data_IF_307967701326
#
_entry.id   IF_307967701326
#
_cell.length_a   1.000
_cell.length_b   1.000
_cell.length_c   1.000
_cell.angle_alpha   90.00
_cell.angle_beta   90.00
_cell.angle_gamma   90.00
#
_symmetry.space_group_name_H-M   'P 1'
#
loop_
_entity.id
_entity.type
_entity.pdbx_description
1 polymer ?
#
# COMPACT_ATOMS: atom_id res chain seq x y z
N UNK A 1 4.12 16.80 40.33
CA UNK A 1 5.37 16.95 39.51
C UNK A 1 5.83 17.91 39.13
N UNK A 2 6.91 18.23 39.96
CA UNK A 2 7.78 19.47 39.01
C UNK A 2 8.42 18.79 38.31
N UNK A 3 8.11 19.79 36.86
CA UNK A 3 9.01 19.25 35.58
C UNK A 3 10.59 20.05 35.49
N UNK A 4 11.19 19.30 35.27
CA UNK A 4 12.76 19.09 35.27
C UNK A 4 13.28 19.55 33.72
N UNK A 5 13.55 21.36 33.64
CA UNK A 5 13.19 21.29 32.50
C UNK A 5 14.96 20.83 31.66
N UNK A 6 16.13 20.43 32.87
CA UNK A 6 17.25 19.55 31.77
C UNK A 6 16.74 18.14 31.81
N UNK A 7 15.18 17.56 31.96
CA UNK A 7 15.04 16.05 31.84
C UNK A 7 14.47 15.61 30.40
N UNK A 8 15.54 15.23 29.78
CA UNK A 8 15.02 14.79 28.21
C UNK A 8 13.97 13.53 28.40
N UNK A 9 13.13 13.61 29.16
CA UNK A 9 12.10 12.35 29.16
C UNK A 9 10.96 13.06 29.53
N UNK A 10 10.08 12.56 28.55
CA UNK A 10 8.57 12.87 28.82
C UNK A 10 8.06 11.53 29.56
N UNK A 11 7.18 12.41 31.35
CA UNK A 11 6.50 10.95 32.04
C UNK A 11 4.97 11.30 31.77
N UNK A 12 4.14 10.65 31.47
CA UNK A 12 3.03 10.36 30.89
C UNK A 12 2.22 9.52 31.70
N UNK A 13 0.78 9.99 32.09
CA UNK A 13 0.30 9.16 33.36
C UNK A 13 -1.12 9.28 32.08
N UNK A 14 -1.84 7.77 31.65
CA UNK A 14 -3.01 7.43 30.95
C UNK A 14 -3.69 6.75 31.91
N UNK A 15 -5.11 7.31 32.18
CA UNK A 15 -6.37 6.69 32.87
C UNK A 15 -7.18 6.63 32.38
N UNK A 16 -7.52 5.06 32.98
CA UNK A 16 -8.36 4.40 32.05
C UNK A 16 -9.62 5.33 32.32
N UNK A 17 -10.97 5.36 31.19
CA UNK A 17 -11.82 6.18 31.10
C UNK A 17 -12.83 5.92 32.33
N UNK A 18 -12.64 4.70 33.08
CA UNK A 18 -13.96 4.26 34.20
C UNK A 18 -12.67 4.69 35.71
N UNK A 19 -11.50 5.45 35.28
CA UNK A 19 -10.76 5.44 36.41
C UNK A 19 -10.35 4.33 37.31
N UNK A 20 -10.13 2.87 36.42
CA UNK A 20 -10.14 2.07 37.61
C UNK A 20 -8.84 1.54 37.95
N UNK A 21 -7.83 2.26 36.28
CA UNK A 21 -6.52 1.38 36.00
C UNK A 21 -6.00 2.67 35.56
N UNK A 22 -4.36 2.96 35.92
CA UNK A 22 -3.41 3.84 35.71
C UNK A 22 -2.46 3.33 34.66
N UNK A 23 -1.50 3.35 33.99
CA UNK A 23 -0.34 3.50 33.45
C UNK A 23 0.63 4.32 33.17
N UNK A 24 2.05 4.68 34.08
CA UNK A 24 2.85 5.59 33.94
C UNK A 24 3.94 5.20 32.98
N UNK A 25 4.02 5.77 31.93
CA UNK A 25 4.74 6.19 30.67
C UNK A 25 5.98 6.83 31.05
N UNK A 26 7.27 6.24 31.17
CA UNK A 26 8.34 7.14 31.07
C UNK A 26 9.15 7.52 29.22
N UNK A 27 9.03 8.16 28.68
CA UNK A 27 9.63 8.13 27.21
C UNK A 27 10.29 9.09 27.06
N UNK A 28 11.49 8.86 26.65
CA UNK A 28 12.77 9.63 26.05
C UNK A 28 12.56 10.59 25.05
N UNK A 29 12.61 11.94 25.25
CA UNK A 29 12.28 13.00 23.75
C UNK A 29 13.35 12.57 22.85
N UNK A 30 14.36 12.32 23.05
CA UNK A 30 15.47 12.56 22.28
C UNK A 30 15.93 10.71 22.36
N UNK A 31 15.64 10.22 20.36
CA UNK A 31 15.68 8.91 20.47
C UNK A 31 17.79 8.74 20.49
N UNK A 32 18.22 9.55 19.87
CA UNK A 32 19.58 9.58 19.21
C UNK A 32 20.64 9.10 20.61
N UNK A 33 20.46 10.23 21.39
CA UNK A 33 21.63 9.71 22.46
C UNK A 33 21.61 8.24 22.70
N UNK A 34 20.51 7.63 23.16
CA UNK A 34 20.19 6.50 23.50
C UNK A 34 20.62 5.38 22.91
N UNK A 35 20.65 5.81 21.39
CA UNK A 35 20.72 4.79 20.36
C UNK A 35 22.20 5.18 19.95
N UNK A 36 22.94 6.01 20.08
CA UNK A 36 24.47 6.38 19.84
C UNK A 36 24.99 5.69 21.04
N UNK A 37 24.44 5.46 21.96
CA UNK A 37 25.25 5.02 23.59
C UNK A 37 24.86 3.86 23.77
N UNK A 38 23.65 3.21 23.33
CA UNK A 38 23.52 1.85 23.46
C UNK A 38 23.75 0.59 21.96
N UNK A 39 24.12 1.30 20.97
CA UNK A 39 23.91 0.39 19.73
C UNK A 39 25.13 1.40 18.97
N UNK A 40 24.85 2.24 18.64
CA UNK A 40 26.05 2.46 17.76
C UNK A 40 27.50 2.45 18.21
N UNK A 41 27.84 3.00 19.29
CA UNK A 41 28.99 3.03 20.11
C UNK A 41 29.74 1.49 19.94
N UNK A 42 28.74 0.48 20.07
CA UNK A 42 29.09 -0.62 20.13
C UNK A 42 29.32 -1.39 18.91
N UNK A 43 28.93 -1.10 17.46
CA UNK A 43 28.76 -1.28 16.35
C UNK A 43 30.13 -0.99 15.41
N UNK A 44 31.33 -1.97 15.17
CA UNK A 44 31.98 -0.97 14.56
C UNK A 44 31.65 -0.95 12.72
N UNK A 45 30.14 -1.44 12.50
CA UNK A 45 29.90 -1.34 11.19
C UNK A 45 28.62 -1.24 11.19
N UNK A 46 27.53 -0.64 10.39
CA UNK A 46 25.69 -0.74 10.20
C UNK A 46 25.57 -0.51 9.04
N UNK A 47 24.53 -1.20 8.59
CA UNK A 47 23.67 -1.25 7.21
C UNK A 47 22.50 -0.89 7.84
N UNK A 48 21.83 -0.19 7.31
CA UNK A 48 20.32 -0.15 7.03
C UNK A 48 19.25 0.35 6.35
N UNK A 49 18.68 -0.80 6.12
CA UNK A 49 17.85 -0.94 5.11
C UNK A 49 16.41 -0.77 5.13
N UNK A 50 15.80 -0.18 4.69
CA UNK A 50 13.90 0.11 4.31
C UNK A 50 13.74 0.90 3.18
N UNK A 51 12.20 0.10 2.93
CA UNK A 51 11.75 1.25 1.56
C UNK A 51 11.36 2.24 1.98
N UNK A 52 11.11 2.82 3.41
CA UNK A 52 11.13 4.13 3.80
C UNK A 52 11.78 5.17 4.78
N UNK A 53 12.76 4.72 4.86
CA UNK A 53 14.02 5.52 5.52
C UNK A 53 14.15 7.10 4.20
N UNK A 54 13.69 7.21 3.85
CA UNK A 54 13.60 8.54 2.75
C UNK A 54 12.54 9.45 2.62
N UNK A 55 12.64 10.63 3.11
CA UNK A 55 11.52 11.59 3.09
C UNK A 55 11.85 12.66 2.31
N UNK A 56 11.13 13.06 0.90
CA UNK A 56 11.48 14.29 0.05
C UNK A 56 13.01 14.36 -0.29
N UNK A 57 13.68 12.77 -1.17
CA UNK A 57 14.62 12.58 -1.65
C UNK A 57 15.70 12.55 -0.31
N UNK A 58 15.56 12.62 0.85
CA UNK A 58 16.55 13.04 1.91
C UNK A 58 16.47 11.62 2.80
N UNK A 59 17.65 11.19 3.44
CA UNK A 59 17.42 10.21 4.90
C UNK A 59 17.70 11.04 5.79
N UNK A 60 17.84 12.32 6.21
CA UNK A 60 17.94 13.21 7.21
C UNK A 60 17.18 12.98 8.36
N UNK A 61 15.56 12.81 8.26
CA UNK A 61 15.03 12.90 9.00
C UNK A 61 15.27 11.70 9.81
N UNK A 62 15.37 9.93 9.43
CA UNK A 62 15.68 9.28 9.89
C UNK A 62 17.31 8.82 10.56
N UNK A 63 18.16 9.66 9.83
CA UNK A 63 19.80 10.08 10.58
C UNK A 63 19.53 10.74 12.06
N UNK A 64 18.75 12.07 11.69
CA UNK A 64 19.00 12.45 13.06
C UNK A 64 18.00 12.28 14.63
N UNK A 65 17.02 11.09 13.80
CA UNK A 65 15.91 10.71 14.80
C UNK A 65 16.92 9.64 15.73
N UNK A 66 17.82 9.01 14.89
CA UNK A 66 18.78 7.70 15.51
C UNK A 66 20.12 8.15 15.50
N UNK A 67 20.90 9.74 15.65
CA UNK A 67 21.70 10.18 15.57
C UNK A 67 23.21 9.46 14.82
N UNK A 68 22.50 8.68 13.51
CA UNK A 68 23.11 8.37 12.57
C UNK A 68 24.38 9.68 11.72
N UNK A 69 23.51 10.71 11.79
CA UNK A 69 24.33 11.96 11.46
C UNK A 69 25.53 12.64 11.81
N UNK A 70 25.65 11.52 12.82
CA UNK A 70 26.67 12.57 14.09
C UNK A 70 28.14 11.39 13.91
N UNK A 71 27.68 10.01 12.80
CA UNK A 71 28.73 9.65 12.79
C UNK A 71 29.43 9.65 11.47
N UNK A 72 30.24 9.05 11.12
CA UNK A 72 30.28 8.67 9.33
C UNK A 72 29.72 7.64 8.89
N UNK A 73 29.01 8.35 7.93
CA UNK A 73 27.78 7.10 7.19
C UNK A 73 27.82 7.65 5.75
N UNK A 74 27.33 7.11 4.74
CA UNK A 74 26.77 6.92 3.19
C UNK A 74 25.62 6.97 3.72
N UNK A 75 24.84 7.53 2.74
CA UNK A 75 23.96 7.04 2.24
C UNK A 75 23.51 6.97 0.57
N UNK A 76 22.44 6.41 0.55
CA UNK A 76 21.79 5.49 -1.15
C UNK A 76 20.83 5.23 -0.80
N UNK A 77 20.19 6.43 -1.84
CA UNK A 77 18.56 6.21 -2.37
C UNK A 77 18.62 5.84 -3.58
N UNK A 78 17.97 4.67 -3.44
CA UNK A 78 17.79 3.78 -4.83
C UNK A 78 16.27 3.98 -5.28
N UNK A 79 16.28 4.41 -6.36
CA UNK A 79 14.81 4.14 -7.02
C UNK A 79 13.97 3.50 -7.01
N UNK A 80 12.36 3.21 -6.98
CA UNK A 80 11.47 2.17 -7.14
C UNK A 80 12.19 1.41 -8.08
N UNK A 81 11.75 -0.42 -7.87
CA UNK A 81 11.72 -1.33 -9.06
C UNK A 81 10.28 -1.23 -9.75
N UNK A 82 9.40 -0.81 -9.16
CA UNK A 82 8.38 -0.38 -9.48
C UNK A 82 7.76 0.40 -9.87
N UNK A 83 6.60 0.72 -11.20
CA UNK A 83 6.69 1.84 -11.68
C UNK A 83 4.87 1.86 -11.21
N UNK A 84 5.19 2.67 -9.79
CA UNK A 84 4.16 3.41 -9.01
C UNK A 84 2.91 4.50 -9.56
N UNK A 85 4.20 5.55 -10.75
CA UNK A 85 3.08 5.95 -11.08
C UNK A 85 1.80 5.77 -12.13
N UNK A 86 2.35 4.44 -12.65
CA UNK A 86 1.33 3.99 -14.05
C UNK A 86 0.23 2.81 -13.10
N UNK A 87 0.92 2.39 -11.90
CA UNK A 87 0.07 1.10 -11.58
C UNK A 87 -0.40 1.42 -10.80
N UNK A 88 -0.40 1.87 -9.86
CA UNK A 88 -1.23 2.59 -8.63
C UNK A 88 -1.72 4.10 -8.89
N UNK A 89 -3.13 3.77 -8.60
CA UNK A 89 -4.28 4.99 -8.58
C UNK A 89 -4.62 5.53 -7.60
N UNK A 90 -4.02 6.66 -6.88
CA UNK A 90 -4.03 7.66 -6.13
C UNK A 90 -5.27 8.54 -5.77
N UNK A 91 -5.92 8.09 -4.97
CA UNK A 91 -7.48 8.82 -5.23
C UNK A 91 -8.33 9.66 -4.00
N UNK A 92 -8.07 10.54 -3.68
CA UNK A 92 -8.99 11.47 -2.64
C UNK A 92 -10.21 12.00 -3.13
N UNK A 93 -11.08 12.58 -2.43
CA UNK A 93 -12.47 12.60 -2.75
C UNK A 93 -12.48 14.53 -2.22
N UNK A 94 -13.50 14.86 -3.12
CA UNK A 94 -13.80 16.23 -3.12
C UNK A 94 -15.12 16.57 -2.58
N UNK A 95 -16.30 15.43 -2.57
CA UNK A 95 -17.95 15.71 -1.60
C UNK A 95 -17.70 14.96 -0.73
N UNK A 96 -17.16 14.05 -0.33
CA UNK A 96 -17.48 13.29 1.06
C UNK A 96 -17.25 14.44 2.11
N UNK A 97 -18.23 14.16 3.47
CA UNK A 97 -18.25 14.65 4.72
C UNK A 97 -16.73 14.60 5.25
N UNK A 98 -16.41 15.45 5.74
CA UNK A 98 -15.19 15.44 7.12
C UNK A 98 -15.45 14.23 8.16
N UNK A 99 -13.77 14.00 8.24
CA UNK A 99 -14.06 12.50 9.12
C UNK A 99 -14.15 12.74 10.25
N UNK A 100 -14.49 13.43 10.84
CA UNK A 100 -15.43 14.04 12.24
C UNK A 100 -16.76 14.13 12.22
N UNK A 101 -17.10 14.04 10.72
CA UNK A 101 -19.05 13.98 10.36
C UNK A 101 -19.08 12.65 11.21
N UNK A 102 -20.85 12.30 11.49
CA UNK A 102 -21.27 11.48 12.38
C UNK A 102 -21.88 9.99 10.96
N UNK A 103 -22.19 11.15 9.63
CA UNK A 103 -22.21 10.23 7.94
C UNK A 103 -21.07 9.85 7.85
N UNK A 104 -19.88 10.15 8.04
CA UNK A 104 -18.72 9.64 7.58
C UNK A 104 -18.16 8.30 7.40
N UNK A 105 -18.43 7.52 8.15
CA UNK A 105 -18.68 5.83 8.29
C UNK A 105 -19.53 5.13 7.36
N UNK A 106 -20.80 6.19 7.24
CA UNK A 106 -21.89 5.63 6.23
C UNK A 106 -21.50 5.64 4.78
N UNK A 107 -21.15 6.99 4.51
CA UNK A 107 -20.36 7.55 3.22
C UNK A 107 -19.06 6.63 2.82
N UNK A 108 -18.21 6.24 3.81
CA UNK A 108 -16.68 5.12 3.40
C UNK A 108 -17.77 3.77 3.11
N UNK A 109 -18.57 3.33 3.88
CA UNK A 109 -19.07 2.23 3.63
C UNK A 109 -19.63 1.92 2.60
N UNK A 110 -20.42 3.02 1.98
CA UNK A 110 -21.08 3.09 0.09
C UNK A 110 -19.70 2.56 -0.58
N UNK A 111 -18.90 3.83 -0.36
CA UNK A 111 -18.00 3.84 -1.19
C UNK A 111 -17.05 2.19 -1.55
N UNK A 112 -16.34 1.86 -0.31
CA UNK A 112 -15.85 0.61 0.22
C UNK A 112 -16.70 -0.53 -0.52
N UNK A 113 -17.66 -0.75 -0.33
CA UNK A 113 -18.60 -1.49 -0.97
C UNK A 113 -18.73 -1.63 -2.58
N UNK A 114 -18.63 -0.50 -3.21
CA UNK A 114 -18.66 0.21 -4.21
C UNK A 114 -17.26 -0.53 -5.29
N UNK A 115 -16.16 -0.28 -4.44
CA UNK A 115 -15.01 -0.29 -4.76
C UNK A 115 -15.01 -2.23 -4.76
N UNK A 116 -15.59 -2.85 -3.77
CA UNK A 116 -15.13 -4.41 -3.23
C UNK A 116 -15.77 -4.98 -4.53
N UNK A 117 -17.26 -4.42 -4.98
CA UNK A 117 -17.70 -5.44 -6.14
C UNK A 117 -16.82 -5.23 -7.81
N UNK A 118 -16.02 -4.20 -8.10
CA UNK A 118 -14.97 -3.95 -8.98
C UNK A 118 -13.78 -4.77 -8.58
N UNK A 119 -13.52 -4.83 -7.36
CA UNK A 119 -12.01 -5.47 -7.05
C UNK A 119 -12.67 -6.91 -6.32
N UNK A 120 -13.66 -7.30 -6.98
CA UNK A 120 -14.34 -8.97 -5.99
C UNK A 120 -13.78 -8.83 -4.98
N UNK A 121 -13.73 -8.15 -4.00
CA UNK A 121 -13.33 -8.16 -2.70
C UNK A 121 -12.06 -7.49 -2.27
N UNK A 122 -11.19 -8.34 -2.49
CA UNK A 122 -9.60 -8.08 -2.75
C UNK A 122 -9.31 -6.26 -2.20
N UNK A 123 -9.45 -6.12 -1.19
CA UNK A 123 -9.90 -4.56 -0.15
C UNK A 123 -9.48 -4.82 0.92
N UNK A 124 -8.22 -4.35 1.38
CA UNK A 124 -7.84 -3.85 2.38
C UNK A 124 -8.15 -2.29 3.00
N UNK A 125 -9.13 -1.70 4.27
CA UNK A 125 -9.67 -0.61 4.31
C UNK A 125 -8.98 -0.40 6.20
N UNK A 126 -7.54 0.32 5.92
CA UNK A 126 -7.01 1.37 7.00
C UNK A 126 -7.77 2.26 7.55
N UNK A 127 -7.59 2.07 9.52
CA UNK A 127 -8.07 3.02 9.92
C UNK A 127 -7.50 3.67 10.80
N UNK A 128 -6.93 4.58 11.36
CA UNK A 128 -6.49 5.59 12.35
C UNK A 128 -7.42 5.25 13.74
N UNK A 129 -8.64 5.10 13.97
CA UNK A 129 -9.33 4.81 14.58
C UNK A 129 -10.36 3.81 14.80
N UNK A 130 -10.10 3.02 16.01
CA UNK A 130 -10.79 1.86 16.74
C UNK A 130 -11.84 1.88 15.98
N UNK A 131 -12.92 3.00 16.85
CA UNK A 131 -14.24 2.74 17.04
C UNK A 131 -14.45 3.47 15.63
N UNK A 132 -14.01 4.08 14.63
CA UNK A 132 -14.23 4.44 13.32
C UNK A 132 -14.46 3.29 12.75
N UNK A 133 -13.34 2.29 12.82
CA UNK A 133 -13.46 0.68 12.41
C UNK A 133 -14.51 0.64 12.86
N UNK A 134 -14.78 -0.20 13.81
CA UNK A 134 -16.27 -0.57 14.51
C UNK A 134 -17.50 -0.38 13.61
N UNK A 135 -18.03 0.86 13.74
CA UNK A 135 -18.50 1.82 13.08
C UNK A 135 -19.26 1.55 11.36
N UNK A 136 -17.77 1.32 10.68
CA UNK A 136 -17.53 1.11 9.37
C UNK A 136 -18.31 -0.37 9.32
N UNK A 137 -17.73 -1.39 10.23
CA UNK A 137 -17.89 -2.88 9.89
C UNK A 137 -19.46 -2.91 10.02
N UNK A 138 -19.64 -2.46 11.55
CA UNK A 138 -21.51 -2.58 11.22
C UNK A 138 -21.83 -2.30 9.98
N UNK A 139 -22.05 -1.55 9.55
CA UNK A 139 -22.47 -0.82 7.95
C UNK A 139 -22.26 -1.90 7.27
N UNK A 140 -21.06 -1.43 6.75
CA UNK A 140 -20.43 -2.58 5.46
C UNK A 140 -20.82 -3.77 5.35
N UNK A 141 -21.05 -4.57 6.29
CA UNK A 141 -21.09 -6.11 6.86
C UNK A 141 -22.87 -6.04 6.31
N UNK A 142 -23.90 -5.41 6.55
CA UNK A 142 -25.26 -5.00 5.49
C UNK A 142 -25.21 -4.71 3.90
N UNK A 143 -24.14 -4.18 3.35
CA UNK A 143 -23.72 -4.06 2.04
C UNK A 143 -23.41 -4.87 1.59
N UNK A 144 -22.15 -5.58 2.14
CA UNK A 144 -21.51 -6.73 1.75
C UNK A 144 -22.18 -8.18 1.84
N UNK A 145 -22.75 -8.23 2.24
CA UNK A 145 -24.25 -9.68 2.40
C UNK A 145 -24.36 -9.39 0.69
N UNK A 146 -25.43 -8.53 0.74
CA UNK A 146 -26.03 -8.77 -0.91
C UNK A 146 -25.27 -8.67 -1.82
N UNK A 147 -24.05 -8.85 -1.62
CA UNK A 147 -22.86 -8.78 -3.17
C UNK A 147 -22.38 -10.25 -2.57
N UNK A 148 -22.64 -11.15 -1.87
CA UNK A 148 -22.12 -12.61 -1.52
C UNK A 148 -20.09 -12.06 -1.77
N UNK A 149 -20.18 -11.52 -0.57
CA UNK A 149 -18.60 -10.49 -0.37
C UNK A 149 -18.45 -10.96 1.36
N UNK A 150 -17.42 -11.55 1.71
CA UNK A 150 -17.03 -11.94 2.99
C UNK A 150 -16.51 -10.28 3.48
N UNK A 151 -16.41 -10.17 4.99
CA UNK A 151 -15.97 -8.86 5.55
C UNK A 151 -15.00 -9.68 7.09
N UNK A 152 -14.06 -8.87 6.99
CA UNK A 152 -13.28 -9.23 8.27
C UNK A 152 -12.57 -8.28 9.16
N UNK A 153 -12.20 -8.38 10.25
CA UNK A 153 -11.15 -7.78 10.82
C UNK A 153 -10.20 -7.91 11.46
N UNK A 154 -9.07 -6.78 11.50
CA UNK A 154 -7.97 -7.01 11.99
C UNK A 154 -7.07 -7.61 11.59
N UNK A 155 -5.88 -8.40 12.45
CA UNK A 155 -5.00 -8.93 11.84
C UNK A 155 -5.41 -10.33 11.42
N UNK A 156 -6.33 -10.85 11.92
CA UNK A 156 -6.71 -12.75 11.69
C UNK A 156 -7.34 -12.58 10.06
N UNK A 157 -7.95 -11.23 9.94
CA UNK A 157 -8.87 -11.44 8.20
C UNK A 157 -7.73 -10.81 7.86
N UNK A 158 -6.56 -10.69 7.76
CA UNK A 158 -5.35 -10.15 6.63
C UNK A 158 -5.02 -11.49 5.64
N UNK A 159 -5.06 -12.60 6.26
CA UNK A 159 -4.82 -14.14 5.88
C UNK A 159 -5.99 -14.54 4.44
N UNK A 160 -7.22 -13.99 4.96
CA UNK A 160 -8.04 -14.09 4.07
C UNK A 160 -7.84 -13.70 2.67
N UNK A 161 -6.91 -12.60 2.69
CA UNK A 161 -6.54 -12.14 1.51
C UNK A 161 -5.75 -12.51 0.44
N UNK A 162 -4.49 -13.86 0.82
CA UNK A 162 -4.05 -14.65 0.34
C UNK A 162 -4.82 -15.71 -0.31
N UNK A 163 -5.98 -15.90 0.28
CA UNK A 163 -7.30 -16.95 -0.62
C UNK A 163 -7.64 -16.52 -2.20
N UNK A 164 -7.24 -16.36 -2.99
CA UNK A 164 -7.75 -15.67 -4.57
C UNK A 164 -9.18 -16.34 -4.41
N UNK A 165 -9.44 -18.00 -4.38
CA UNK A 165 -10.96 -17.92 -3.86
C UNK A 165 -11.81 -17.23 -2.95
N UNK A 166 -11.03 -16.56 -2.16
CA UNK A 166 -12.57 -15.71 -0.23
C UNK A 166 -12.34 -14.37 -1.44
N UNK A 167 -13.53 -13.79 -1.33
CA UNK A 167 -14.13 -12.73 -2.27
C UNK A 167 -14.30 -11.76 -0.68
N UNK A 168 -13.19 -11.47 0.06
CA UNK A 168 -13.61 -10.56 0.97
C UNK A 168 -12.98 -9.51 1.24
N UNK A 169 -13.14 -8.56 2.12
CA UNK A 169 -12.94 -7.27 2.69
C UNK A 169 -12.26 -7.33 3.80
N UNK A 170 -10.94 -6.73 4.24
CA UNK A 170 -10.26 -6.67 5.69
C UNK A 170 -10.49 -4.69 5.73
N UNK A 171 -10.89 -4.99 7.13
CA UNK A 171 -10.69 -3.88 7.95
C UNK A 171 -9.46 -4.21 9.20
N UNK A 172 -8.61 -2.93 8.92
CA UNK A 172 -7.21 -2.99 9.51
C UNK A 172 -7.25 -1.45 10.32
N UNK A 173 -6.82 -2.19 11.64
CA UNK A 173 -6.22 -0.56 12.41
C UNK A 173 -4.95 -0.35 12.66
N UNK A 174 -3.88 0.49 13.61
CA UNK A 174 -2.80 0.44 14.11
C UNK A 174 -2.01 -0.98 13.95
N UNK A 175 -2.31 -2.02 14.29
CA UNK A 175 -1.39 -3.36 13.90
C UNK A 175 -1.40 -4.06 12.64
N UNK A 176 -2.44 -2.96 11.64
CA UNK A 176 -2.50 -3.70 10.36
C UNK A 176 -1.92 -2.76 8.99
N UNK A 177 -1.21 -1.94 9.79
CA UNK A 177 -0.52 -0.64 8.38
C UNK A 177 1.16 -1.49 8.49
N UNK A 178 1.25 -2.39 9.55
CA UNK A 178 2.56 -3.34 9.24
C UNK A 178 2.48 -4.74 9.12
N UNK A 179 3.62 -5.55 8.35
CA UNK A 179 3.28 -6.88 8.58
C UNK A 179 2.46 -7.53 7.57
N UNK A 180 2.03 -7.19 6.70
CA UNK A 180 0.63 -7.75 5.50
C UNK A 180 1.68 -8.00 4.51
N UNK A 181 1.49 -9.12 3.70
CA UNK A 181 2.42 -9.18 2.45
C UNK A 181 1.67 -10.05 1.61
N UNK A 182 0.58 -9.58 1.01
CA UNK A 182 0.23 -10.31 -0.34
C UNK A 182 -0.23 -10.21 -1.59
N UNK A 183 0.75 -10.53 -2.38
CA UNK A 183 1.16 -10.60 -3.75
C UNK A 183 0.03 -10.90 -4.76
N UNK A 184 0.36 -10.36 -5.87
CA UNK A 184 -0.87 -10.33 -6.71
C UNK A 184 -2.40 -9.66 -6.75
N UNK A 185 -3.57 -10.42 -7.00
CA UNK A 185 -4.59 -10.08 -7.26
C UNK A 185 -5.33 -10.48 -5.43
N UNK A 186 -4.37 -10.38 -4.52
CA UNK A 186 -5.08 -11.06 -3.40
C UNK A 186 -5.15 -9.51 -3.20
N UNK A 187 -4.54 -8.31 -2.92
CA UNK A 187 -5.07 -6.93 -2.50
C UNK A 187 -4.62 -5.86 -4.10
N UNK A 188 -6.54 -5.58 -4.78
CA UNK A 188 -5.71 -4.41 -5.26
C UNK A 188 -6.40 -3.11 -5.10
N UNK A 189 -6.77 -3.33 -3.94
CA UNK A 189 -7.43 -1.56 -3.28
C UNK A 189 -7.02 -1.83 -1.83
N UNK A 190 -6.47 -0.83 -1.89
CA UNK A 190 -6.03 -0.29 -0.09
C UNK A 190 -6.99 1.03 0.25
N UNK A 191 -7.61 1.22 0.98
CA UNK A 191 -8.34 2.60 1.67
C UNK A 191 -7.68 3.25 2.87
N UNK A 192 -6.99 4.04 3.10
CA UNK A 192 -7.46 4.92 4.23
C UNK A 192 -8.45 5.81 4.84
N UNK A 193 -8.51 6.03 5.89
CA UNK A 193 -10.41 6.72 6.49
C UNK A 193 -9.69 8.00 6.40
N UNK A 194 -8.54 8.22 6.74
CA UNK A 194 -8.02 9.91 6.70
C UNK A 194 -6.29 10.23 6.55
N UNK A 195 -6.03 10.69 6.45
CA UNK A 195 -4.21 10.95 6.38
C UNK A 195 -4.27 10.69 7.91
N UNK A 196 -2.85 9.53 8.36
CA UNK A 196 -2.55 9.09 9.87
C UNK A 196 -1.70 10.47 10.17
N UNK A 197 -2.37 11.45 10.70
CA UNK A 197 -1.67 12.61 11.34
C UNK A 197 -1.40 12.21 12.81
N UNK A 198 -1.16 12.82 13.93
CA UNK A 198 -0.45 12.59 14.92
C UNK A 198 -1.40 13.54 15.58
N UNK A 199 -1.92 12.82 16.85
CA UNK A 199 -2.72 13.53 17.67
C UNK A 199 -2.20 15.51 18.37
N UNK A 200 -2.17 16.10 17.65
CA UNK A 200 -1.66 17.50 18.64
C UNK A 200 -1.79 17.48 20.12
N UNK A 201 -2.42 17.09 20.57
CA UNK A 201 -2.79 16.78 22.19
C UNK A 201 -2.20 15.28 22.74
N UNK A 202 -1.44 14.81 22.12
CA UNK A 202 -0.91 13.49 22.33
C UNK A 202 0.20 13.59 23.40
N UNK A 203 0.13 13.46 24.69
CA UNK A 203 1.13 14.16 25.91
C UNK A 203 2.80 14.18 25.39
N UNK A 204 2.92 13.03 24.84
CA UNK A 204 4.56 13.39 24.11
C UNK A 204 4.70 14.18 23.46
N UNK A 205 4.24 14.26 21.97
CA UNK A 205 3.99 14.90 20.82
C UNK A 205 3.89 16.87 21.75
N UNK A 206 2.76 16.84 22.35
CA UNK A 206 2.51 17.98 22.77
C UNK A 206 4.21 18.93 23.76
N UNK A 207 5.05 17.66 24.50
CA UNK A 207 6.06 18.05 24.99
C UNK A 207 7.59 18.18 24.27
N UNK A 208 6.72 17.34 23.57
CA UNK A 208 7.99 17.40 22.27
C UNK A 208 8.38 19.04 21.40
N UNK A 209 6.89 19.40 20.99
CA UNK A 209 6.65 20.37 20.77
C UNK A 209 6.94 21.78 21.63
N UNK A 210 6.78 21.73 22.77
CA UNK A 210 6.89 22.84 23.68
C UNK A 210 8.08 22.66 24.00
N UNK A 211 8.88 21.74 24.37
CA UNK A 211 10.46 22.12 24.91
C UNK A 211 11.05 22.28 23.95
N UNK A 212 10.86 21.54 22.50
CA UNK A 212 12.17 22.13 21.74
C UNK A 212 11.80 23.01 20.70
N UNK A 213 10.64 23.78 21.06
CA UNK A 213 10.25 24.99 20.10
C UNK A 213 9.74 24.53 18.83
N UNK A 214 9.39 23.51 18.13
CA UNK A 214 9.14 22.70 17.32
C UNK A 214 7.78 22.92 16.90
N UNK A 215 7.40 22.94 15.73
CA UNK A 215 6.02 23.38 15.00
C UNK A 215 5.40 21.48 14.65
N UNK A 216 3.77 21.82 14.97
CA UNK A 216 3.65 20.04 14.89
C UNK A 216 3.96 20.13 13.06
N UNK A 217 3.59 20.19 12.21
CA UNK A 217 4.36 20.41 10.94
C UNK A 217 5.41 19.38 10.50
N UNK A 218 6.72 19.77 11.11
CA UNK A 218 7.64 19.88 11.46
C UNK A 218 7.69 17.96 12.07
N UNK A 219 7.12 17.52 12.91
CA UNK A 219 7.38 16.32 14.03
C UNK A 219 6.41 15.43 12.88
N UNK A 220 4.73 15.83 12.39
CA UNK A 220 3.64 15.31 12.12
C UNK A 220 3.99 14.75 10.55
N UNK A 221 4.92 15.38 9.39
CA UNK A 221 5.25 15.04 8.04
C UNK A 221 5.61 13.52 8.09
N UNK A 222 6.53 13.68 8.41
CA UNK A 222 7.35 12.28 8.44
C UNK A 222 6.93 11.35 8.95
N UNK A 223 6.00 11.43 10.21
CA UNK A 223 5.60 10.14 10.37
C UNK A 223 4.24 9.67 9.88
N UNK A 224 3.68 10.84 9.69
CA UNK A 224 1.67 10.77 8.60
C UNK A 224 2.72 9.89 7.45
N UNK A 225 3.88 11.01 6.06
CA UNK A 225 4.60 10.10 5.35
C UNK A 225 4.58 8.68 5.29
N UNK A 226 5.35 8.27 6.35
CA UNK A 226 6.11 7.04 7.04
C UNK A 226 4.69 5.85 6.53
N UNK A 227 4.01 6.10 6.99
CA UNK A 227 2.53 5.01 7.37
C UNK A 227 1.80 5.03 6.30
N UNK A 228 1.91 6.63 4.57
CA UNK A 228 1.16 6.22 3.68
C UNK A 228 1.69 5.84 3.33
N UNK A 229 3.21 5.93 3.05
CA UNK A 229 4.05 5.09 2.48
C UNK A 229 4.25 3.62 2.27
N UNK A 230 4.02 3.31 3.90
CA UNK A 230 3.68 1.45 4.03
C UNK A 230 2.39 0.95 3.37
N UNK A 231 1.11 2.11 3.98
CA UNK A 231 -0.25 1.55 3.18
C UNK A 231 -0.28 1.23 1.75
N UNK A 232 0.50 2.49 0.79
CA UNK A 232 0.68 2.36 -0.68
C UNK A 232 1.75 1.27 -0.85
N UNK A 233 2.29 0.95 -0.05
CA UNK A 233 3.93 -0.08 -0.84
C UNK A 233 2.95 -1.33 -0.79
N UNK A 234 1.88 -1.51 -0.08
CA UNK A 234 1.01 -3.03 0.22
C UNK A 234 1.01 -3.46 -1.10
N UNK A 235 0.00 -2.45 -2.39
CA UNK A 235 -0.20 -2.97 -3.86
C UNK A 235 0.87 -3.27 -4.19
N UNK A 236 1.82 -2.90 -4.22
CA UNK A 236 2.83 -3.22 -5.74
C UNK A 236 4.18 -4.31 -4.52
N UNK A 237 3.94 -5.34 -5.01
CA UNK A 237 4.90 -6.92 -4.21
C UNK A 237 5.47 -7.35 -5.87
N UNK A 238 5.45 -7.09 -6.91
CA UNK A 238 5.47 -7.69 -8.19
C UNK A 238 5.70 -7.22 -8.87
N UNK A 239 6.51 -6.77 -10.45
CA UNK A 239 6.26 -6.23 -11.22
C UNK A 239 5.00 -6.64 -12.37
N UNK A 240 4.13 -7.46 -11.90
CA UNK A 240 2.97 -7.71 -12.35
C UNK A 240 2.17 -6.85 -11.41
N UNK A 241 1.51 -6.40 -10.33
CA UNK A 241 0.76 -6.06 -9.38
C UNK A 241 0.39 -4.62 -9.74
N UNK A 242 -0.65 -4.02 -9.65
CA UNK A 242 -1.26 -3.19 -9.49
C UNK A 242 -2.53 -2.69 -9.11
N UNK A 243 -2.95 -1.30 -8.57
CA UNK A 243 -4.59 -1.03 -7.56
C UNK A 243 -4.37 0.41 -7.76
N UNK A 244 -5.38 0.69 -6.64
CA UNK A 244 -5.80 1.56 -6.21
C UNK A 244 -5.76 1.94 -4.70
N UNK A 245 -5.13 3.34 -4.19
CA UNK A 245 -4.68 3.97 -3.00
C UNK A 245 -5.65 4.97 -2.92
N UNK A 246 -6.67 4.54 -2.10
CA UNK A 246 -7.74 5.52 -1.51
C UNK A 246 -8.10 6.16 -0.21
N UNK A 247 -7.89 7.88 -0.37
CA UNK A 247 -7.43 8.71 0.93
C UNK A 247 -9.11 9.14 1.14
N UNK A 248 -9.55 8.43 2.00
CA UNK A 248 -11.31 9.12 2.13
C UNK A 248 -11.12 10.52 2.68
N UNK A 249 -10.77 11.19 3.63
CA UNK A 249 -10.12 12.40 4.11
C UNK A 249 -8.45 12.98 3.66
N UNK A 250 -8.30 13.39 2.46
CA UNK A 250 -6.67 13.68 2.35
C UNK A 250 -6.64 15.32 2.98
N UNK A 251 -7.77 16.00 3.77
CA UNK A 251 -7.26 17.18 4.40
C UNK A 251 -7.28 18.28 3.03
N UNK A 252 -7.39 19.84 3.55
CA UNK A 252 -7.21 20.69 2.64
C UNK A 252 -5.84 21.65 2.59
N UNK A 253 -4.40 20.90 3.34
CA UNK A 253 -4.07 21.51 3.03
C UNK A 253 -2.81 21.26 1.65
N UNK A 254 -2.88 21.98 0.55
CA UNK A 254 -2.50 21.96 -1.00
C UNK A 254 -0.46 21.32 -0.75
N UNK A 255 0.00 22.47 -0.09
CA UNK A 255 1.42 21.98 0.10
C UNK A 255 1.76 20.92 0.91
N UNK A 256 0.95 20.56 1.67
CA UNK A 256 1.46 18.92 2.51
C UNK A 256 1.02 17.90 1.21
N UNK A 257 -0.02 18.04 0.67
CA UNK A 257 -0.38 17.00 -1.01
C UNK A 257 0.51 17.23 -1.12
N UNK A 258 0.95 18.03 -2.40
CA UNK A 258 2.25 17.90 -3.30
C UNK A 258 3.74 17.77 -3.07
N UNK A 259 3.67 17.45 -1.39
CA UNK A 259 4.84 17.32 -1.02
C UNK A 259 4.81 15.61 -0.85
N UNK A 260 3.59 15.19 -0.29
CA UNK A 260 3.27 14.11 -0.01
C UNK A 260 2.97 13.02 -1.60
N UNK A 261 2.96 13.35 -2.78
CA UNK A 261 2.76 13.36 -3.81
C UNK A 261 4.19 12.93 -4.50
N UNK A 262 5.13 13.57 -4.13
CA UNK A 262 6.54 13.55 -4.36
C UNK A 262 7.03 12.29 -3.39
N UNK A 263 6.56 12.26 -2.58
CA UNK A 263 7.25 10.96 -1.44
C UNK A 263 6.57 9.74 -1.87
N UNK A 264 4.94 10.01 -2.11
CA UNK A 264 4.63 8.76 -3.19
C UNK A 264 4.94 8.47 -4.57
N UNK A 265 6.24 8.67 -4.95
CA UNK A 265 6.94 7.81 -5.98
C UNK A 265 6.35 8.74 -7.12
N UNK A 266 5.87 10.82 -6.82
CA UNK A 266 5.26 11.19 -8.12
C UNK A 266 3.75 10.53 -8.63
N UNK A 267 3.40 10.11 -7.66
CA UNK A 267 1.78 9.33 -7.40
C UNK A 267 0.93 10.78 -7.16
N UNK A 268 0.23 11.42 -8.32
CA UNK A 268 -0.80 12.55 -8.31
C UNK A 268 -2.06 11.40 -7.49
N UNK A 269 -2.57 12.67 -6.62
CA UNK A 269 -3.45 12.50 -5.69
C UNK A 269 -4.78 12.99 -6.58
N UNK A 270 -5.61 12.00 -7.23
CA UNK A 270 -6.47 12.37 -7.94
C UNK A 270 -8.08 12.63 -7.23
N UNK A 271 -7.93 13.90 -7.00
CA UNK A 271 -9.51 14.30 -5.81
C UNK A 271 -10.74 14.21 -7.19
N UNK A 272 -11.71 12.94 -6.88
CA UNK A 272 -12.56 12.98 -7.33
C UNK A 272 -14.17 13.32 -6.90
N UNK A 273 -15.53 13.28 -7.73
CA UNK A 273 -16.39 13.18 -6.69
C UNK A 273 -16.56 11.56 -6.41
N UNK A 274 -17.46 11.89 -5.58
CA UNK A 274 -17.69 10.28 -5.29
C UNK A 274 -18.59 9.03 -6.48
N UNK A 275 -19.72 9.93 -6.98
CA UNK A 275 -20.34 9.12 -8.44
C UNK A 275 -19.57 8.93 -9.60
N UNK A 276 -18.09 9.87 -9.92
CA UNK A 276 -17.90 9.22 -10.68
C UNK A 276 -16.28 8.32 -10.35
N UNK A 277 -16.29 8.36 -9.15
CA UNK A 277 -15.28 7.82 -8.51
C UNK A 277 -15.57 6.29 -8.95
N UNK A 278 -16.47 5.51 -9.14
CA UNK A 278 -16.58 4.32 -9.74
C UNK A 278 -16.00 4.13 -11.22
N UNK A 279 -16.11 5.14 -11.83
CA UNK A 279 -16.08 5.07 -13.19
C UNK A 279 -14.60 4.90 -13.54
N UNK A 280 -13.88 5.98 -12.76
CA UNK A 280 -12.88 6.45 -12.60
C UNK A 280 -11.86 5.09 -12.29
N UNK A 281 -12.28 4.60 -11.07
CA UNK A 281 -11.00 3.22 -10.95
C UNK A 281 -11.41 2.35 -11.71
N UNK A 282 -12.89 2.37 -12.05
CA UNK A 282 -12.39 0.66 -13.27
C UNK A 282 -11.90 1.14 -14.11
N UNK A 283 -11.61 2.30 -14.48
CA UNK A 283 -11.12 2.39 -16.16
C UNK A 283 -9.60 2.14 -15.97
N UNK A 284 -9.31 2.91 -14.45
CA UNK A 284 -7.87 2.62 -14.20
C UNK A 284 -7.78 0.66 -13.94
N UNK A 285 -8.06 0.31 -13.41
CA UNK A 285 -7.76 -1.58 -13.06
C UNK A 285 -8.08 -1.95 -14.59
N UNK A 286 -8.94 -1.83 -15.52
CA UNK A 286 -9.46 -2.09 -16.53
C UNK A 286 -7.66 -2.22 -17.17
N UNK A 287 -7.19 -0.89 -17.70
CA UNK A 287 -5.96 -0.62 -18.11
C UNK A 287 -4.87 -1.25 -17.36
N UNK A 288 -4.81 -1.21 -16.60
CA UNK A 288 -3.40 -1.53 -15.79
C UNK A 288 -3.39 -3.54 -16.02
N UNK A 289 -4.65 -3.99 -15.56
CA UNK A 289 -4.87 -5.60 -16.43
C UNK A 289 -4.59 -5.17 -17.66
N UNK A 290 -4.79 -4.85 -18.72
CA UNK A 290 -4.71 -5.13 -19.94
C UNK A 290 -3.03 -5.00 -20.40
N UNK A 291 -2.42 -4.03 -19.39
CA UNK A 291 -0.82 -3.73 -20.28
C UNK A 291 -0.39 -4.81 -19.16
N UNK A 292 -0.45 -5.34 -18.16
CA UNK A 292 0.01 -6.52 -17.19
C UNK A 292 -0.30 -8.12 -17.95
N UNK A 293 -1.63 -7.86 -18.49
CA UNK A 293 -1.53 -9.07 -19.19
C UNK A 293 -0.56 -9.30 -20.54
N UNK A 294 -0.65 -8.20 -21.22
CA UNK A 294 0.42 -8.22 -22.36
C UNK A 294 1.84 -8.36 -21.78
N UNK A 295 2.32 -7.58 -21.02
CA UNK A 295 3.64 -7.92 -20.03
C UNK A 295 4.09 -9.50 -20.08
N UNK A 296 3.01 -10.10 -19.30
CA UNK A 296 3.02 -11.61 -19.07
C UNK A 296 3.23 -12.43 -20.15
N UNK A 297 2.41 -12.02 -21.21
CA UNK A 297 2.55 -12.98 -22.26
C UNK A 297 3.54 -12.39 -23.29
N UNK A 298 4.46 -11.68 -23.24
CA UNK A 298 5.73 -11.30 -23.46
C UNK A 298 6.68 -11.79 -23.08
N UNK A 299 6.91 -11.93 -21.87
CA UNK A 299 7.82 -12.64 -20.82
C UNK A 299 7.60 -13.70 -21.37
N UNK A 300 7.11 -14.55 -21.01
CA UNK A 300 6.52 -16.19 -21.45
C UNK A 300 7.45 -16.70 -22.69
N UNK A 301 6.64 -15.40 -24.00
CA UNK A 301 6.96 -15.86 -25.24
C UNK A 301 8.61 -15.55 -25.49
N UNK A 302 9.21 -14.54 -24.89
CA UNK A 302 11.12 -14.30 -24.76
C UNK A 302 11.29 -15.34 -24.06
N UNK A 303 10.90 -16.16 -23.01
CA UNK A 303 11.40 -17.26 -21.97
C UNK A 303 11.71 -18.69 -22.90
N UNK A 304 10.70 -18.82 -24.13
CA UNK A 304 10.07 -19.81 -24.85
C UNK A 304 11.10 -19.36 -25.78
N UNK A 305 11.18 -18.42 -26.50
CA UNK A 305 11.97 -17.99 -27.54
C UNK A 305 13.86 -18.29 -27.30
N UNK A 306 13.75 -18.44 -25.91
CA UNK A 306 15.35 -18.61 -25.69
C UNK A 306 15.86 -20.07 -25.55
N UNK A 307 14.69 -20.66 -24.88
CA UNK A 307 14.63 -22.59 -24.87
C UNK A 307 15.13 -22.83 -26.80
N UNK A 308 13.99 -22.33 -26.97
CA UNK A 308 13.84 -22.41 -29.06
C UNK A 308 15.34 -22.64 -29.37
N UNK A 309 16.55 -21.51 -28.99
CA UNK A 309 17.27 -21.02 -29.88
C UNK A 309 18.65 -22.29 -29.12
N UNK A 310 18.46 -22.54 -28.14
CA UNK A 310 19.35 -23.45 -27.45
C UNK A 310 19.61 -25.18 -27.92
N UNK A 311 18.50 -25.51 -28.50
CA UNK A 311 17.78 -26.62 -29.11
C UNK A 311 17.69 -26.35 -30.43
N UNK A 312 18.62 -26.50 -31.35
CA UNK A 312 18.85 -26.61 -32.78
C UNK A 312 17.97 -28.05 -33.60
N UNK A 313 17.00 -28.65 -32.52
CA UNK A 313 15.92 -29.73 -33.53
C UNK A 313 15.09 -29.09 -33.06
N UNK A 314 13.85 -29.66 -33.80
CA UNK A 314 12.44 -29.99 -33.84
C UNK A 314 12.30 -29.71 -32.60
N UNK A 315 11.08 -28.69 -32.36
CA UNK A 315 11.12 -28.55 -31.13
C UNK A 315 9.25 -28.57 -31.15
N UNK A 316 8.89 -30.07 -30.32
CA UNK A 316 7.63 -30.17 -29.92
C UNK A 316 6.82 -29.43 -30.01
N UNK A 317 5.50 -29.39 -30.47
CA UNK A 317 4.79 -28.00 -30.17
C UNK A 317 3.82 -28.41 -28.85
N UNK A 318 3.83 -29.63 -28.73
CA UNK A 318 2.92 -29.98 -27.53
C UNK A 318 4.02 -30.21 -26.12
N UNK A 319 5.02 -29.78 -26.55
CA UNK A 319 6.29 -29.76 -25.04
C UNK A 319 6.12 -28.17 -24.85
N UNK A 320 5.98 -27.43 -25.98
CA UNK A 320 6.04 -25.63 -25.85
C UNK A 320 4.55 -25.70 -25.41
N UNK A 321 3.44 -26.03 -25.77
CA UNK A 321 2.19 -25.97 -25.19
C UNK A 321 2.44 -26.19 -23.49
N UNK A 322 3.26 -27.51 -23.28
CA UNK A 322 3.10 -27.93 -21.57
C UNK A 322 3.78 -26.59 -20.96
N UNK A 323 4.76 -26.61 -21.35
CA UNK A 323 5.97 -25.17 -20.54
C UNK A 323 4.74 -24.20 -21.17
N UNK A 324 4.16 -23.78 -21.55
CA UNK A 324 3.85 -22.85 -21.07
C UNK A 324 2.15 -22.73 -20.09
N UNK A 325 2.13 -23.97 -20.64
CA UNK A 325 0.56 -23.92 -19.33
C UNK A 325 1.36 -24.64 -18.01
N UNK A 326 2.52 -24.62 -17.63
CA UNK A 326 3.06 -25.07 -16.45
C UNK A 326 3.58 -24.02 -16.16
N UNK A 327 4.26 -23.57 -16.76
CA UNK A 327 4.60 -21.42 -16.26
C UNK A 327 3.38 -20.51 -16.19
N UNK A 328 2.05 -20.70 -16.88
CA UNK A 328 1.05 -20.60 -16.29
C UNK A 328 0.26 -20.80 -15.34
N UNK A 329 0.47 -22.11 -15.12
CA UNK A 329 -0.17 -22.34 -13.77
C UNK A 329 0.03 -21.74 -12.50
N UNK A 330 1.64 -22.23 -12.55
CA UNK A 330 2.25 -21.62 -11.65
C UNK A 330 2.31 -19.99 -11.41
N UNK A 331 1.76 -19.08 -12.24
CA UNK A 331 1.43 -17.78 -12.21
C UNK A 331 -0.37 -17.92 -12.19
N UNK A 332 -0.68 -18.49 -12.61
CA UNK A 332 -2.31 -18.69 -12.20
C UNK A 332 -2.87 -19.07 -10.52
N UNK A 333 -1.67 -19.69 -9.93
CA UNK A 333 -1.73 -19.81 -8.47
C UNK A 333 -1.27 -18.77 -8.16
N UNK A 334 -0.87 -18.01 -8.38
CA UNK A 334 -0.57 -16.38 -8.06
C UNK A 334 -1.74 -15.27 -8.64
N UNK A 335 -2.97 -15.81 -9.25
CA UNK A 335 -4.52 -14.99 -9.74
C UNK A 335 -4.16 -14.48 -11.19
N UNK A 336 -2.96 -14.30 -11.61
CA UNK A 336 -2.70 -13.74 -12.47
C UNK A 336 -3.07 -14.09 -14.05
N UNK A 337 -3.34 -15.58 -14.75
CA UNK A 337 -3.65 -16.00 -15.56
C UNK A 337 -4.63 -17.18 -15.36
N UNK A 338 -5.09 -17.50 -16.06
CA UNK A 338 -6.30 -18.57 -15.62
C UNK A 338 -6.34 -19.34 -16.73
N UNK A 339 -6.57 -19.53 -17.88
CA UNK A 339 -6.38 -20.68 -19.24
C UNK A 339 -5.26 -19.59 -20.51
N UNK A 340 -4.63 -20.14 -21.40
CA UNK A 340 -3.90 -19.67 -22.56
C UNK A 340 -3.91 -21.11 -23.51
N UNK A 341 -4.80 -20.51 -25.06
CA UNK A 341 -4.67 -21.85 -25.84
C UNK A 341 -4.21 -21.04 -26.90
N UNK A 342 -3.01 -21.35 -27.60
CA UNK A 342 -2.07 -21.45 -28.85
C UNK A 342 -3.04 -21.83 -30.13
N UNK A 343 -3.75 -21.03 -30.85
CA UNK A 343 -4.35 -21.36 -32.03
C UNK A 343 -3.60 -21.10 -33.38
N UNK A 344 -3.15 -21.79 -33.79
CA UNK A 344 -1.97 -21.04 -35.01
C UNK A 344 -1.45 -20.01 -35.03
N UNK A 345 -1.77 -18.70 -35.24
CA UNK A 345 -0.91 -17.05 -34.71
C UNK A 345 -1.95 -16.13 -33.84
N UNK A 346 -2.63 -16.95 -33.53
CA UNK A 346 -3.77 -16.10 -32.35
C UNK A 346 -3.10 -17.13 -30.67
N UNK A 347 -3.78 -15.91 -29.85
CA UNK A 347 -3.32 -16.47 -28.32
C UNK A 347 -5.01 -16.42 -27.56
N UNK A 348 -5.35 -17.43 -27.51
CA UNK A 348 -6.66 -17.11 -26.45
C UNK A 348 -6.25 -16.84 -25.11
N UNK A 349 -6.75 -16.27 -24.37
CA UNK A 349 -6.20 -15.83 -22.95
C UNK A 349 -7.29 -15.71 -21.89
N UNK A 350 -7.80 -16.25 -21.09
CA UNK A 350 -8.53 -16.41 -20.23
C UNK A 350 -7.87 -15.87 -18.85
N UNK A 351 -8.26 -14.49 -18.48
CA UNK A 351 -7.74 -13.94 -17.56
C UNK A 351 -9.45 -12.83 -16.59
N UNK A 352 -9.33 -13.76 -15.69
CA UNK A 352 -10.61 -13.59 -14.45
C UNK A 352 -11.85 -14.28 -15.16
N UNK A 353 -12.49 -13.63 -15.60
CA UNK A 353 -14.12 -13.83 -16.09
C UNK A 353 -14.32 -13.50 -17.86
N UNK A 354 -12.66 -12.93 -18.16
CA UNK A 354 -12.74 -12.10 -19.64
C UNK A 354 -11.82 -13.34 -20.32
N UNK A 355 -12.27 -13.61 -21.63
CA UNK A 355 -11.72 -13.98 -22.43
C UNK A 355 -11.07 -12.89 -23.74
N UNK A 356 -9.60 -13.01 -23.86
CA UNK A 356 -9.15 -12.15 -24.57
C UNK A 356 -8.09 -12.99 -25.98
N UNK A 357 -9.03 -12.63 -27.47
CA UNK A 357 -7.53 -13.04 -28.68
C UNK A 357 -6.51 -11.96 -28.78
N UNK A 358 -5.20 -12.48 -28.93
CA UNK A 358 -4.02 -11.51 -28.93
C UNK A 358 -3.85 -12.21 -30.29
N UNK A 359 -3.39 -11.81 -31.53
CA UNK A 359 -2.60 -11.42 -32.33
C UNK A 359 -1.74 -11.91 -32.60
N UNK A 360 -0.09 -13.04 -32.46
CA UNK A 360 0.85 -13.07 -31.91
C UNK A 360 1.50 -12.20 -33.25
N UNK A 361 1.13 -11.91 -34.66
CA UNK A 361 2.71 -11.60 -35.33
C UNK A 361 2.08 -9.90 -35.06
N UNK A 362 0.78 -9.62 -34.43
CA UNK A 362 0.67 -7.96 -34.16
C UNK A 362 1.65 -7.40 -32.76
N UNK A 363 1.45 -8.65 -32.21
CA UNK A 363 2.25 -7.81 -30.67
C UNK A 363 3.75 -8.54 -31.10
N UNK A 364 4.39 -8.89 -31.92
CA UNK A 364 5.63 -8.99 -31.70
C UNK A 364 6.11 -8.26 -32.90
N UNK A 365 5.42 -7.66 -33.58
CA UNK A 365 5.83 -6.51 -35.04
C UNK A 365 5.81 -5.36 -34.16
N UNK A 366 5.11 -4.51 -32.84
CA UNK A 366 5.07 -3.74 -31.93
C UNK A 366 6.65 -3.60 -31.58
N UNK A 367 7.39 -4.98 -30.72
CA UNK A 367 8.51 -4.68 -30.23
C UNK A 367 9.61 -4.60 -31.19
N UNK A 368 9.67 -5.12 -32.23
CA UNK A 368 10.83 -4.36 -33.15
C UNK A 368 10.90 -3.10 -33.41
N UNK A 369 10.04 -2.02 -32.86
CA UNK A 369 10.26 -0.48 -33.29
C UNK A 369 10.09 0.36 -31.69
N UNK A 370 10.56 -0.14 -30.87
CA UNK A 370 11.11 0.40 -29.79
C UNK A 370 12.85 -0.42 -29.42
#
# INVERSE_FOLDING_TARGET
>A
MEYDEKDDYARIVEIDKNYNDFEFRVVPLKIADLFEENILSQLEKGIFLSATLSLSESMSYFKNTLGIDRVKNVEKIIEPIFDYKNRVSVVGFSDICEYRNSEFPNEMSKIISNISKITEGHTLALFNSKDRQEKTYEILKKYLHSFNLEIYADKKGIRHLNDLNRKCVVLGSKGCFEGVDIPGDGLVCVTLDKLPNLNPKDPLYFTIMKKYSIDYYTINYPQMTIKVKQAMGRILRSKYDYGCFVIFDVGTNLSVLKRLEKDLHDCKISKVNSNEFYTYIRRHLNKSRSLILKSVIFDTIKALNVDAKMDNNDVDKDIIKKDINENIRQRAVKGEVYHIDIIKKDMKVKYFDRNYLINLDIFMREEDKN
#
